data_IF_743120956372
#
_entry.id   IF_743120956372
#
_cell.length_a   1.000
_cell.length_b   1.000
_cell.length_c   1.000
_cell.angle_alpha   90.00
_cell.angle_beta   90.00
_cell.angle_gamma   90.00
#
_symmetry.space_group_name_H-M   'P 1'
#
loop_
_entity.id
_entity.type
_entity.pdbx_description
1 polymer ?
#
# COMPACT_ATOMS: atom_id res chain seq x y z
N UNK A 1 -27.78 10.52 3.06
CA UNK A 1 -28.54 11.35 3.68
C UNK A 1 -29.63 9.78 3.99
N UNK A 2 -30.73 10.17 5.02
CA UNK A 2 -31.56 9.43 5.28
C UNK A 2 -33.34 9.75 5.17
N UNK A 3 -33.86 9.20 4.27
CA UNK A 3 -34.93 9.15 3.85
C UNK A 3 -36.39 7.89 4.29
N UNK A 4 -37.39 8.09 4.31
CA UNK A 4 -38.47 7.21 4.95
C UNK A 4 -39.19 6.58 3.41
N UNK A 5 -39.19 5.85 3.32
CA UNK A 5 -40.46 5.09 1.91
C UNK A 5 -39.60 4.85 0.82
N UNK A 6 -40.12 4.49 -0.28
CA UNK A 6 -39.34 3.98 -1.65
C UNK A 6 -38.47 4.37 -2.23
N UNK A 7 -37.25 3.74 -2.86
CA UNK A 7 -36.31 4.62 -3.55
C UNK A 7 -36.79 5.18 -4.55
N UNK A 8 -36.33 6.40 -4.20
CA UNK A 8 -36.64 7.33 -5.85
C UNK A 8 -35.63 7.84 -6.57
N UNK A 9 -35.97 8.19 -7.76
CA UNK A 9 -34.74 9.03 -8.59
C UNK A 9 -33.75 9.78 -7.83
N UNK A 10 -34.54 10.68 -6.89
CA UNK A 10 -34.25 12.03 -6.44
C UNK A 10 -32.89 11.65 -5.42
N UNK A 11 -32.98 10.19 -4.43
CA UNK A 11 -32.30 9.39 -3.96
C UNK A 11 -31.17 8.76 -4.71
N UNK A 12 -31.34 8.46 -5.65
CA UNK A 12 -30.14 8.04 -6.33
C UNK A 12 -29.57 9.38 -7.00
N UNK A 13 -29.78 10.57 -7.95
CA UNK A 13 -28.83 11.20 -7.66
C UNK A 13 -28.22 11.94 -6.78
N UNK A 14 -28.50 11.91 -5.54
CA UNK A 14 -27.92 12.11 -4.53
C UNK A 14 -26.41 11.27 -4.53
N UNK A 15 -27.21 10.07 -4.11
CA UNK A 15 -25.92 9.06 -4.05
C UNK A 15 -24.68 9.29 -5.18
N UNK A 16 -25.52 9.43 -6.86
CA UNK A 16 -24.11 9.25 -7.72
C UNK A 16 -23.22 10.92 -7.27
N UNK A 17 -23.62 11.60 -6.64
CA UNK A 17 -22.33 12.66 -6.40
C UNK A 17 -21.27 12.04 -5.42
N UNK A 18 -21.42 10.72 -4.76
CA UNK A 18 -20.26 9.90 -3.81
C UNK A 18 -19.46 9.55 -5.22
N UNK A 19 -19.61 9.38 -6.70
CA UNK A 19 -18.98 8.74 -7.53
C UNK A 19 -18.10 9.37 -8.04
N UNK A 20 -17.72 11.07 -7.47
CA UNK A 20 -16.92 11.75 -8.17
C UNK A 20 -15.98 12.05 -6.86
N UNK A 21 -16.73 11.70 -5.42
CA UNK A 21 -15.69 11.66 -4.42
C UNK A 21 -14.92 10.94 -3.61
N UNK A 22 -15.80 9.66 -3.37
CA UNK A 22 -15.26 8.33 -2.86
C UNK A 22 -16.62 7.25 -3.53
N UNK A 23 -16.33 6.49 -4.72
CA UNK A 23 -17.40 5.96 -5.26
C UNK A 23 -17.53 4.69 -4.51
N UNK A 24 -16.95 4.03 -3.13
CA UNK A 24 -17.27 2.93 -2.13
C UNK A 24 -18.41 3.35 -1.56
N UNK A 25 -19.01 4.63 -1.32
CA UNK A 25 -19.65 5.28 -0.64
C UNK A 25 -20.56 5.78 -2.01
N UNK A 26 -20.77 5.42 -2.92
CA UNK A 26 -21.76 5.69 -4.12
C UNK A 26 -23.02 4.53 -4.06
N UNK A 27 -23.76 4.28 -2.96
CA UNK A 27 -24.55 3.63 -2.40
C UNK A 27 -26.02 3.73 -2.09
N UNK A 28 -26.83 3.08 -2.02
CA UNK A 28 -28.35 3.22 -1.58
C UNK A 28 -28.43 1.97 -0.37
N UNK A 29 -28.40 1.80 0.88
CA UNK A 29 -29.33 0.84 1.24
C UNK A 29 -30.97 1.33 1.73
N UNK A 30 -31.37 0.05 1.11
CA UNK A 30 -32.92 -0.18 1.03
C UNK A 30 -32.81 -1.06 1.94
N UNK A 31 -33.63 -0.56 3.40
CA UNK A 31 -34.08 -1.75 4.19
C UNK A 31 -35.64 -1.68 4.26
N UNK A 32 -36.26 -3.23 3.95
CA UNK A 32 -37.58 -2.88 3.95
C UNK A 32 -38.56 -2.21 3.11
N UNK A 33 -37.99 -1.89 1.88
CA UNK A 33 -38.84 -0.97 0.88
C UNK A 33 -38.27 -0.85 -0.28
N UNK A 34 -39.39 -0.71 -1.18
CA UNK A 34 -39.82 -0.81 -2.42
C UNK A 34 -38.80 -0.26 -3.34
N UNK A 35 -38.07 -0.39 -4.53
CA UNK A 35 -37.58 0.25 -5.52
C UNK A 35 -37.83 0.46 -6.48
N UNK A 36 -38.14 1.61 -7.21
CA UNK A 36 -39.03 2.17 -8.48
C UNK A 36 -38.03 1.42 -9.43
N UNK A 37 -38.90 1.30 -10.54
CA UNK A 37 -38.18 0.19 -11.94
C UNK A 37 -37.20 1.55 -12.36
N UNK A 38 -37.54 2.72 -12.32
CA UNK A 38 -37.02 4.13 -13.41
C UNK A 38 -35.48 4.15 -12.58
N UNK A 39 -36.03 4.08 -10.89
CA UNK A 39 -34.71 4.48 -10.10
C UNK A 39 -33.49 3.49 -10.08
N UNK A 40 -34.11 2.00 -10.61
CA UNK A 40 -33.49 1.06 -10.53
C UNK A 40 -32.54 1.06 -11.97
N UNK A 41 -33.23 1.17 -13.04
CA UNK A 41 -32.64 1.85 -13.72
C UNK A 41 -31.54 2.79 -14.44
N UNK A 42 -31.87 4.07 -13.35
CA UNK A 42 -31.15 5.35 -13.14
C UNK A 42 -29.83 4.63 -12.33
N UNK A 43 -29.90 4.01 -11.34
CA UNK A 43 -28.95 3.38 -10.49
C UNK A 43 -28.08 2.69 -11.03
N UNK A 44 -27.96 2.20 -12.25
CA UNK A 44 -27.49 0.78 -12.99
C UNK A 44 -26.93 1.79 -13.92
N UNK A 45 -27.28 3.04 -14.80
CA UNK A 45 -26.72 3.81 -15.81
C UNK A 45 -25.69 5.00 -15.43
N UNK A 46 -25.97 5.45 -14.20
CA UNK A 46 -25.03 5.93 -13.36
C UNK A 46 -23.89 5.46 -12.56
N UNK A 47 -24.13 4.08 -12.17
CA UNK A 47 -23.24 3.22 -11.49
C UNK A 47 -23.21 3.60 -10.05
N UNK A 48 -24.65 3.91 -9.46
CA UNK A 48 -24.78 3.85 -8.00
C UNK A 48 -25.08 2.30 -7.87
N UNK A 49 -24.33 1.72 -6.82
CA UNK A 49 -25.30 0.74 -6.40
C UNK A 49 -26.36 0.29 -5.57
N UNK A 50 -27.45 -0.42 -5.45
CA UNK A 50 -27.97 -0.09 -4.67
C UNK A 50 -28.42 -1.83 -3.83
N UNK A 51 -28.07 -1.88 -2.54
CA UNK A 51 -28.57 -3.17 -1.71
C UNK A 51 -30.00 -3.26 -1.38
N UNK A 52 -30.38 -3.97 -1.22
CA UNK A 52 -32.40 -4.29 -0.54
C UNK A 52 -31.95 -5.25 0.29
N UNK A 53 -32.68 -5.56 1.48
CA UNK A 53 -32.88 -6.53 1.76
C UNK A 53 -34.05 -6.52 3.47
N UNK A 54 -34.42 -7.05 3.74
CA UNK A 54 -35.59 -7.28 4.54
C UNK A 54 -34.98 -7.00 6.17
N UNK A 55 -33.53 -7.55 6.36
CA UNK A 55 -32.99 -8.03 7.73
C UNK A 55 -32.13 -6.78 7.26
N UNK A 56 -31.89 -6.16 8.73
CA UNK A 56 -30.40 -4.94 8.11
C UNK A 56 -29.34 -5.67 8.49
N UNK A 57 -29.29 -6.81 9.03
CA UNK A 57 -27.96 -7.53 9.22
C UNK A 57 -27.02 -7.71 7.82
N UNK A 58 -28.21 -8.20 6.89
CA UNK A 58 -27.67 -8.21 5.27
C UNK A 58 -27.44 -7.32 4.71
N UNK A 59 -28.16 -6.00 4.32
CA UNK A 59 -27.72 -4.82 4.98
C UNK A 59 -25.91 -4.85 4.73
N UNK A 60 -25.89 -4.55 6.20
CA UNK A 60 -24.47 -4.31 6.69
C UNK A 60 -23.37 -5.62 5.96
N UNK A 61 -23.93 -6.57 6.39
CA UNK A 61 -23.13 -7.84 5.77
C UNK A 61 -22.71 -7.70 3.89
N UNK A 62 -23.66 -6.91 3.22
CA UNK A 62 -23.43 -7.09 1.64
C UNK A 62 -22.80 -5.90 1.37
N UNK A 63 -22.91 -4.43 2.32
CA UNK A 63 -21.96 -3.39 2.09
C UNK A 63 -20.83 -3.45 2.80
N UNK A 64 -20.62 -4.57 3.64
CA UNK A 64 -18.97 -4.59 4.43
C UNK A 64 -18.29 -5.05 2.89
N UNK A 65 -19.01 -6.33 3.04
CA UNK A 65 -18.31 -7.40 1.78
C UNK A 65 -17.91 -6.31 0.72
N UNK A 66 -19.11 -5.91 -0.08
CA UNK A 66 -18.57 -4.63 -1.01
C UNK A 66 -17.23 -3.55 -1.25
N UNK A 67 -17.04 -3.51 0.41
CA UNK A 67 -16.30 -2.33 0.80
C UNK A 67 -14.60 -3.08 0.90
N UNK A 68 -14.77 -3.82 1.76
CA UNK A 68 -14.04 -5.00 1.35
C UNK A 68 -13.21 -5.87 -0.33
N UNK A 69 -13.92 -6.35 -1.11
CA UNK A 69 -14.10 -6.15 -2.23
C UNK A 69 -13.10 -5.22 -3.23
N UNK A 70 -13.60 -3.68 -2.92
CA UNK A 70 -13.18 -2.43 -3.55
C UNK A 70 -11.95 -2.18 -2.81
N UNK A 71 -11.67 -2.28 -1.09
CA UNK A 71 -10.50 -2.31 -1.05
C UNK A 71 -9.21 -2.64 -1.61
N UNK A 72 -9.82 -3.60 -1.60
CA UNK A 72 -8.66 -5.25 -1.84
C UNK A 72 -8.16 -5.21 -3.45
N UNK A 73 -9.44 -4.77 -4.20
CA UNK A 73 -9.08 -4.57 -5.68
C UNK A 73 -7.97 -3.23 -5.84
N UNK A 74 -8.43 -2.16 -5.05
CA UNK A 74 -7.69 -1.02 -5.03
C UNK A 74 -6.30 -1.43 -4.43
N UNK A 75 -6.25 -2.46 -3.28
CA UNK A 75 -5.35 -2.90 -2.50
C UNK A 75 -3.84 -3.33 -4.27
N UNK A 76 -4.55 -4.23 -4.81
CA UNK A 76 -3.94 -5.05 -5.98
C UNK A 76 -3.35 -4.13 -6.94
N UNK A 77 -4.10 -2.94 -7.61
CA UNK A 77 -3.83 -1.91 -8.74
C UNK A 77 -2.61 -0.86 -7.68
N UNK A 78 -2.52 -0.95 -6.52
CA UNK A 78 -1.63 0.38 -5.93
C UNK A 78 -0.54 -0.83 -5.51
N UNK A 79 -0.38 -2.02 -5.30
CA UNK A 79 0.70 -2.78 -4.61
C UNK A 79 1.95 -2.42 -5.17
N UNK A 80 2.37 -2.12 -6.41
CA UNK A 80 3.60 -1.77 -7.13
C UNK A 80 3.76 -0.46 -6.94
N UNK A 81 2.92 0.39 -6.39
CA UNK A 81 3.09 2.04 -6.15
C UNK A 81 3.48 2.15 -4.21
N UNK A 82 2.62 1.20 -3.37
CA UNK A 82 2.58 1.02 -2.34
C UNK A 82 4.09 0.34 -1.71
N UNK A 83 5.09 1.65 -1.65
CA UNK A 83 6.61 1.24 -1.00
C UNK A 83 6.28 1.66 0.69
N UNK A 84 6.21 0.62 1.21
CA UNK A 84 6.06 0.20 2.77
C UNK A 84 7.53 0.92 3.46
N UNK A 85 7.53 1.70 4.58
CA UNK A 85 8.91 2.63 5.22
C UNK A 85 9.53 1.09 5.91
N UNK A 86 10.56 1.38 5.30
CA UNK A 86 11.44 0.19 6.28
C UNK A 86 13.22 1.71 6.23
N UNK A 87 13.95 0.82 7.65
CA UNK A 87 15.42 1.19 7.24
C UNK A 87 15.94 -0.15 8.00
N UNK A 88 16.97 -0.39 7.01
CA UNK A 88 17.70 -1.74 7.40
C UNK A 88 19.54 -1.52 7.63
N UNK A 89 20.06 -1.72 8.62
CA UNK A 89 21.00 -1.95 9.02
C UNK A 89 22.34 -2.90 8.41
N UNK A 90 22.94 -2.61 7.37
CA UNK A 90 23.75 -4.19 6.68
C UNK A 90 24.56 -4.79 8.08
N UNK A 91 24.92 -5.70 7.88
CA UNK A 91 25.65 -6.79 8.62
C UNK A 91 26.64 -7.16 7.72
N UNK A 92 28.20 -6.04 7.98
CA UNK A 92 29.09 -6.53 7.31
C UNK A 92 29.77 -7.69 7.77
N UNK A 93 29.39 -8.95 8.16
CA UNK A 93 30.21 -10.18 8.18
C UNK A 93 29.52 -10.67 7.07
N UNK A 94 28.57 -10.63 7.03
CA UNK A 94 27.14 -11.06 5.49
C UNK A 94 27.35 -10.63 4.56
N UNK A 95 28.06 -10.37 3.74
CA UNK A 95 28.56 -10.11 2.23
C UNK A 95 28.88 -11.05 1.06
N UNK A 96 27.69 -11.62 0.57
CA UNK A 96 27.34 -12.52 0.03
C UNK A 96 27.46 -12.85 -1.45
N UNK A 97 27.20 -11.75 -2.21
CA UNK A 97 27.38 -10.83 -3.76
C UNK A 97 27.53 -9.49 -3.63
N UNK A 98 28.17 -8.83 -3.68
CA UNK A 98 28.56 -7.46 -3.48
C UNK A 98 28.11 -6.50 -4.84
N UNK A 99 27.63 -7.24 -5.81
CA UNK A 99 27.33 -6.37 -6.85
C UNK A 99 26.27 -7.74 -7.96
N UNK A 100 25.14 -6.84 -8.67
CA UNK A 100 24.17 -7.76 -9.57
C UNK A 100 24.31 -9.11 -9.92
N UNK A 101 23.19 -9.81 -8.61
CA UNK A 101 22.36 -8.75 -7.63
C UNK A 101 23.23 -8.61 -6.53
N UNK A 102 23.11 -7.69 -5.71
CA UNK A 102 23.54 -7.38 -4.79
C UNK A 102 22.83 -8.27 -3.26
N UNK A 103 23.70 -9.49 -2.80
CA UNK A 103 23.19 -10.60 -1.87
C UNK A 103 24.01 -10.16 -0.61
N UNK A 104 23.05 -9.60 0.77
CA UNK A 104 23.85 -9.42 1.97
C UNK A 104 22.56 -9.60 3.42
N UNK A 105 23.15 -9.93 4.18
CA UNK A 105 22.70 -9.82 5.82
C UNK A 105 22.29 -8.19 6.05
N UNK A 106 21.37 -8.26 6.73
CA UNK A 106 20.89 -6.82 6.96
C UNK A 106 19.83 -6.84 7.89
N UNK A 107 19.92 -6.16 9.45
CA UNK A 107 18.89 -6.11 10.21
C UNK A 107 18.19 -4.94 9.94
N UNK A 108 16.46 -5.43 10.03
CA UNK A 108 15.71 -4.23 9.65
C UNK A 108 15.17 -3.37 11.11
N UNK A 109 16.06 -2.38 11.11
CA UNK A 109 15.84 -1.35 12.26
C UNK A 109 14.83 -0.61 12.58
N UNK A 110 13.79 -0.75 11.48
CA UNK A 110 12.42 0.33 11.64
C UNK A 110 11.75 -0.10 10.51
N UNK A 111 10.11 0.01 10.62
CA UNK A 111 9.26 -0.53 9.82
C UNK A 111 9.10 -1.85 9.20
N UNK A 112 8.62 -2.18 8.19
CA UNK A 112 8.29 -3.42 7.40
C UNK A 112 9.50 -3.04 6.17
N UNK A 113 10.37 -4.25 5.66
CA UNK A 113 10.92 -4.18 4.50
C UNK A 113 9.77 -5.14 3.64
N UNK A 114 9.09 -5.43 2.35
CA UNK A 114 8.89 -5.90 1.39
C UNK A 114 9.46 -6.50 0.05
N UNK A 115 8.81 -7.50 -0.63
CA UNK A 115 9.64 -7.86 -1.36
C UNK A 115 9.26 -6.54 -2.77
N UNK A 116 10.01 -6.12 -3.83
CA UNK A 116 9.35 -4.87 -4.73
C UNK A 116 9.93 -3.90 -4.00
N UNK A 117 10.57 -3.34 -3.13
CA UNK A 117 10.65 -2.21 -2.29
C UNK A 117 11.93 -1.81 -2.81
N UNK A 118 11.49 -0.54 -3.38
CA UNK A 118 13.05 -0.10 -3.92
C UNK A 118 13.84 0.84 -2.82
N UNK A 119 15.28 0.23 -2.66
CA UNK A 119 15.64 0.77 -1.35
C UNK A 119 17.07 1.94 -1.91
N UNK A 120 17.75 2.92 -1.23
CA UNK A 120 18.65 3.86 -1.67
C UNK A 120 19.54 4.09 -0.51
N UNK A 121 20.88 4.53 -0.49
CA UNK A 121 21.49 4.88 0.64
C UNK A 121 21.83 6.80 0.89
N UNK A 122 20.58 7.32 2.04
CA UNK A 122 20.91 8.38 2.03
C UNK A 122 22.07 9.67 1.94
N UNK A 123 22.85 9.07 3.33
CA UNK A 123 24.11 9.50 3.46
C UNK A 123 25.24 9.78 2.13
N UNK A 124 24.95 8.79 0.84
CA UNK A 124 25.85 8.86 0.09
C UNK A 124 25.14 9.72 -1.08
N UNK A 125 24.49 10.85 -0.93
CA UNK A 125 23.74 11.60 -1.97
C UNK A 125 22.52 10.48 -2.44
N UNK A 126 21.63 10.07 -1.67
CA UNK A 126 20.79 9.16 -2.27
C UNK A 126 21.13 7.93 -3.18
N UNK A 127 22.34 7.75 -3.26
CA UNK A 127 22.61 6.52 -3.87
C UNK A 127 21.41 5.51 -4.19
N UNK A 128 21.00 5.14 -5.10
CA UNK A 128 19.86 4.03 -5.43
C UNK A 128 20.70 3.10 -5.65
N UNK A 129 20.23 1.86 -4.77
CA UNK A 129 21.24 0.64 -4.87
C UNK A 129 20.47 -0.58 -5.75
N UNK A 130 19.21 -0.35 -5.42
CA UNK A 130 18.17 -1.21 -6.46
C UNK A 130 16.70 -1.14 -5.70
N UNK A 131 16.29 -2.74 -6.02
CA UNK A 131 14.74 -3.01 -5.94
C UNK A 131 15.14 -4.56 -5.35
N UNK A 132 14.67 -4.60 -3.71
CA UNK A 132 14.96 -5.91 -2.86
C UNK A 132 13.84 -6.82 -3.58
N UNK A 133 14.64 -8.09 -4.88
CA UNK A 133 13.89 -8.94 -5.50
C UNK A 133 13.74 -10.17 -4.36
N UNK A 134 14.63 -10.41 -3.35
CA UNK A 134 14.02 -11.62 -2.72
C UNK A 134 14.30 -11.38 -0.88
N UNK A 135 13.63 -11.68 -0.17
CA UNK A 135 14.13 -12.09 1.26
C UNK A 135 14.23 -13.08 2.01
N UNK A 136 14.92 -13.58 2.68
CA UNK A 136 15.26 -15.04 3.00
C UNK A 136 15.08 -14.62 5.00
N UNK A 137 14.65 -15.58 5.30
CA UNK A 137 15.10 -15.89 7.16
C UNK A 137 15.23 -17.87 7.58
N UNK A 138 16.31 -17.26 7.69
CA UNK A 138 16.74 -19.07 7.93
C UNK A 138 16.60 -19.61 6.50
N UNK A 139 17.16 -19.83 5.61
CA UNK A 139 17.03 -20.00 4.06
C UNK A 139 15.57 -20.68 3.71
N UNK A 140 14.30 -19.64 4.49
CA UNK A 140 13.62 -19.91 3.83
C UNK A 140 13.16 -18.10 3.17
N UNK A 141 12.99 -18.36 1.43
CA UNK A 141 12.06 -17.79 1.15
C UNK A 141 10.49 -16.46 2.02
N UNK A 142 10.91 -14.92 2.36
CA UNK A 142 9.39 -14.62 2.95
C UNK A 142 9.61 -13.46 2.11
N UNK A 143 7.76 -13.32 1.95
CA UNK A 143 7.57 -11.77 1.02
C UNK A 143 7.81 -10.51 2.11
N UNK A 144 7.90 -10.32 3.06
CA UNK A 144 8.01 -9.67 4.19
C UNK A 144 9.17 -9.97 5.57
N UNK A 145 9.98 -8.84 5.83
CA UNK A 145 10.35 -9.08 7.68
C UNK A 145 10.41 -7.60 8.31
N UNK A 146 10.09 -7.84 9.13
CA UNK A 146 10.02 -6.66 10.33
C UNK A 146 10.87 -5.96 10.98
N UNK A 147 10.69 -4.98 11.94
CA UNK A 147 11.59 -4.50 12.59
C UNK A 147 12.01 -5.63 13.80
N UNK A 148 13.60 -5.65 13.87
CA UNK A 148 14.29 -6.81 14.96
C UNK A 148 14.66 -7.69 13.95
N UNK A 149 13.86 -8.27 12.83
CA UNK A 149 14.62 -9.20 12.55
C UNK A 149 15.72 -9.24 11.51
N UNK A 150 16.76 -9.98 12.09
CA UNK A 150 17.98 -10.48 10.62
C UNK A 150 17.59 -11.08 9.77
N UNK A 151 17.83 -10.83 8.63
CA UNK A 151 17.42 -11.21 6.99
C UNK A 151 18.57 -11.42 5.93
N UNK A 152 18.10 -12.31 5.00
CA UNK A 152 19.46 -12.02 3.35
C UNK A 152 18.59 -10.98 2.67
N UNK A 153 19.49 -10.31 2.24
CA UNK A 153 18.32 -9.42 0.89
C UNK A 153 18.94 -9.93 -0.41
N UNK A 154 18.04 -10.21 -1.61
CA UNK A 154 18.93 -10.04 -2.71
C UNK A 154 18.12 -8.60 -3.24
N UNK A 155 18.86 -7.62 -4.13
CA UNK A 155 19.06 -6.51 -4.54
C UNK A 155 19.03 -6.52 -5.89
N UNK A 156 18.13 -6.54 -6.71
CA UNK A 156 18.80 -5.99 -7.98
C UNK A 156 18.75 -4.81 -8.46
N UNK A 157 19.73 -4.39 -9.77
CA UNK A 157 19.74 -2.94 -10.25
C UNK A 157 18.07 -2.54 -10.77
N UNK A 158 18.44 -1.05 -10.85
CA UNK A 158 17.45 -0.87 -11.64
C UNK A 158 17.54 -0.64 -12.70
N UNK A 159 16.37 -1.28 -13.77
CA UNK A 159 16.55 -1.27 -14.94
C UNK A 159 17.27 -0.35 -15.94
N UNK A 160 18.40 0.00 -16.48
CA UNK A 160 18.48 0.96 -17.18
C UNK A 160 19.54 1.89 -16.41
N UNK A 161 19.79 1.17 -15.20
CA UNK A 161 20.98 2.21 -14.50
C UNK A 161 21.94 1.32 -13.99
N UNK A 162 23.43 1.65 -13.94
CA UNK A 162 24.47 1.57 -13.92
C UNK A 162 24.48 0.70 -12.40
N UNK A 163 24.78 -0.59 -12.61
CA UNK A 163 24.57 -1.21 -10.97
C UNK A 163 25.22 -0.65 -9.88
N UNK A 164 24.65 -0.57 -8.77
CA UNK A 164 25.72 -0.33 -7.45
C UNK A 164 26.93 -1.24 -6.84
N UNK A 165 27.81 -1.13 -5.96
CA UNK A 165 28.13 -2.12 -5.05
C UNK A 165 28.92 -1.60 -4.60
N UNK A 166 28.98 -2.49 -3.32
CA UNK A 166 29.18 -2.84 -2.10
C UNK A 166 30.47 -2.51 -1.98
N UNK A 167 30.87 -1.68 -0.95
CA UNK A 167 32.33 -1.28 -1.20
C UNK A 167 32.83 -0.24 -1.95
N UNK A 168 32.47 0.01 -2.63
CA UNK A 168 32.45 0.98 -3.82
C UNK A 168 31.61 2.34 -3.30
N UNK A 169 30.44 2.33 -3.72
CA UNK A 169 29.10 3.16 -3.69
C UNK A 169 28.40 3.24 -2.57
N UNK A 170 28.79 2.21 -1.51
CA UNK A 170 27.95 2.56 -0.09
C UNK A 170 28.88 1.31 0.61
N UNK A 171 28.94 1.34 2.25
CA UNK A 171 29.64 0.70 3.04
C UNK A 171 28.59 0.00 4.07
N UNK A 172 29.42 -1.08 5.30
CA UNK A 172 28.51 -1.59 6.47
C UNK A 172 28.44 -0.52 7.18
N UNK A 173 29.00 0.39 7.25
CA UNK A 173 28.46 1.93 8.40
C UNK A 173 26.97 2.54 7.38
N UNK A 174 26.76 2.61 6.23
CA UNK A 174 25.65 3.48 5.74
C UNK A 174 24.58 2.85 5.89
N UNK A 175 23.59 3.50 6.26
CA UNK A 175 22.16 2.84 6.34
C UNK A 175 21.12 2.85 5.08
N UNK A 176 20.47 1.89 4.64
CA UNK A 176 19.82 1.58 3.62
C UNK A 176 18.09 1.80 3.89
N UNK A 177 17.85 2.86 3.52
CA UNK A 177 15.97 2.80 3.30
C UNK A 177 15.10 2.49 2.50
N UNK A 178 14.16 2.79 2.21
CA UNK A 178 12.83 2.34 1.14
C UNK A 178 12.60 3.56 0.63
N UNK A 179 13.21 3.29 -0.43
CA UNK A 179 12.38 5.38 -1.51
C UNK A 179 11.31 5.46 -1.70
N UNK A 180 10.69 6.20 -0.83
CA UNK A 180 9.24 6.69 -0.83
C UNK A 180 9.28 7.79 -1.58
N UNK A 181 8.07 7.82 -2.36
CA UNK A 181 7.39 9.04 -3.04
C UNK A 181 6.37 9.22 -2.42
N UNK A 182 5.86 10.70 -3.15
CA UNK A 182 4.56 11.47 -2.54
C UNK A 182 3.24 9.61 -3.32
N UNK A 183 3.16 9.22 -4.48
CA UNK A 183 2.54 8.64 -4.60
C UNK A 183 2.62 7.60 -3.83
N UNK A 184 3.65 6.79 -3.21
CA UNK A 184 3.28 5.69 -2.64
C UNK A 184 3.09 6.17 -1.08
N UNK A 185 3.28 7.19 -0.66
CA UNK A 185 2.59 7.78 0.75
C UNK A 185 1.09 7.65 0.62
N UNK A 186 0.63 8.41 -0.13
CA UNK A 186 -0.75 8.58 -0.76
C UNK A 186 -1.44 7.20 -1.16
N UNK A 187 -0.74 6.22 -1.76
CA UNK A 187 -1.74 4.71 -1.96
C UNK A 187 -1.09 4.32 -0.57
N UNK A 188 0.04 4.38 0.43
CA UNK A 188 -0.18 4.24 1.67
C UNK A 188 -1.29 4.31 2.70
N UNK A 189 -1.73 5.69 2.50
CA UNK A 189 -2.69 6.66 3.22
C UNK A 189 -4.20 6.03 3.04
N UNK A 190 -4.72 5.85 1.65
CA UNK A 190 -5.91 5.43 0.97
C UNK A 190 -6.44 4.10 1.21
N UNK A 191 -5.00 3.28 1.05
CA UNK A 191 -5.71 1.67 0.89
C UNK A 191 -4.47 0.86 2.07
N UNK A 192 -3.59 1.29 2.58
CA UNK A 192 -2.90 0.05 3.15
C UNK A 192 -2.64 0.74 4.66
N UNK A 193 -3.96 1.28 5.03
CA UNK A 193 -3.84 2.50 6.58
C UNK A 193 -3.83 1.07 7.59
N UNK A 194 -4.58 0.04 7.54
CA UNK A 194 -4.46 -0.61 8.55
C UNK A 194 -3.44 -1.59 9.02
N UNK A 195 -2.36 -1.77 7.36
CA UNK A 195 -1.29 -2.59 7.21
C UNK A 195 0.13 -1.87 8.14
N UNK A 196 -0.15 -0.52 8.31
CA UNK A 196 0.70 -0.11 9.02
C UNK A 196 0.36 0.76 10.58
N UNK A 197 1.48 0.22 11.26
CA UNK A 197 1.44 0.17 12.50
C UNK A 197 1.82 2.04 12.67
N UNK A 198 1.58 2.32 14.05
CA UNK A 198 2.03 3.93 14.66
C UNK A 198 3.34 4.16 14.58
N UNK A 199 4.12 3.20 14.62
CA UNK A 199 5.92 3.42 13.91
C UNK A 199 5.97 3.13 12.62
N UNK A 200 5.36 2.91 11.66
CA UNK A 200 5.60 2.78 10.60
C UNK A 200 5.15 4.35 10.26
N UNK A 201 4.44 5.15 10.44
CA UNK A 201 3.86 6.04 9.95
C UNK A 201 4.90 7.47 10.84
N UNK A 202 5.18 7.34 12.25
CA UNK A 202 6.65 7.78 12.37
C UNK A 202 7.92 7.82 11.39
N UNK A 203 8.04 6.69 10.69
CA UNK A 203 9.11 6.57 10.09
C UNK A 203 8.93 7.11 8.41
N UNK A 204 7.74 6.89 8.21
CA UNK A 204 7.49 7.93 7.04
C UNK A 204 7.52 9.29 6.91
N UNK A 205 7.35 10.01 8.60
CA UNK A 205 7.47 11.30 8.53
C UNK A 205 8.73 11.76 8.82
N UNK A 206 9.44 11.05 9.24
CA UNK A 206 11.34 10.96 9.51
C UNK A 206 11.63 11.01 7.96
N UNK A 207 11.56 9.88 7.07
CA UNK A 207 11.76 9.84 5.65
C UNK A 207 11.31 10.94 4.76
N UNK A 208 10.29 11.80 5.12
CA UNK A 208 9.65 12.96 4.21
C UNK A 208 10.36 13.70 4.20
N UNK A 209 10.84 14.07 6.03
CA UNK A 209 11.59 15.33 5.47
C UNK A 209 13.37 15.09 5.36
N UNK A 210 13.94 13.33 5.04
CA UNK A 210 15.21 13.30 4.25
C UNK A 210 14.78 13.41 2.95
N UNK A 211 13.55 12.76 2.13
CA UNK A 211 13.43 13.19 0.98
C UNK A 211 12.72 13.64 0.48
N UNK A 212 12.38 15.81 1.05
CA UNK A 212 12.11 17.19 1.13
C UNK A 212 11.07 16.64 0.13
N UNK A 213 10.03 15.60 1.16
CA UNK A 213 8.70 15.36 0.03
C UNK A 213 7.56 16.23 1.02
N UNK A 214 7.19 16.98 0.28
CA UNK A 214 5.77 17.93 0.43
C UNK A 214 4.57 17.11 0.94
#
# INVERSE_FOLDING_TARGET
GINIGPVHKKDVMKASTMLERDPQYAVILAFDVKIERDSQELADSLGVRIFSAEIIYHLFDAFTKYREDYKKQKQDEFKHIAVFPCKLRILPQFIFNSRDPIVMGVTVEAGVLRTGTPVCVPSKGFVDIGIVTGIEINHKSVDSAKKGQEICVKIEPIPGDAPKMYGRHFEAVDIIVSKITRQSIDALKNWFRDEMQKSDWQLIMELKKTFEII
#
